data_IF_548142689903
#
_entry.id   IF_548142689903
#
_cell.length_a   1.000
_cell.length_b   1.000
_cell.length_c   1.000
_cell.angle_alpha   90.00
_cell.angle_beta   90.00
_cell.angle_gamma   90.00
#
_symmetry.space_group_name_H-M   'P 1'
#
loop_
_entity.id
_entity.type
_entity.pdbx_description
1 polymer ?
#
# COMPACT_ATOMS: atom_id res chain seq x y z
N UNK A 1 -7.44 -21.14 35.64
CA UNK A 1 -6.29 -19.85 36.16
C UNK A 1 -5.84 -19.26 34.65
N UNK A 2 -5.88 -19.39 33.35
CA UNK A 2 -5.43 -18.70 31.92
C UNK A 2 -7.01 -18.41 31.65
N UNK A 3 -8.07 -19.23 31.45
CA UNK A 3 -9.29 -18.94 31.48
C UNK A 3 -9.84 -17.51 32.47
N UNK A 4 -9.69 -17.79 33.67
CA UNK A 4 -9.63 -16.90 34.62
C UNK A 4 -9.30 -15.27 34.68
N UNK A 5 -8.11 -15.52 34.20
CA UNK A 5 -7.08 -14.29 34.16
C UNK A 5 -7.60 -13.53 33.23
N UNK A 6 -8.61 -14.26 31.75
CA UNK A 6 -8.64 -13.53 30.67
C UNK A 6 -10.06 -13.17 31.00
N UNK A 7 -11.25 -13.51 31.67
CA UNK A 7 -12.41 -13.37 32.17
C UNK A 7 -12.21 -11.88 33.10
N UNK A 8 -11.02 -11.53 34.29
CA UNK A 8 -10.65 -10.81 34.84
C UNK A 8 -10.06 -9.86 33.58
N UNK A 9 -9.44 -9.85 32.86
CA UNK A 9 -9.09 -8.96 32.03
C UNK A 9 -10.11 -8.16 31.00
N UNK A 10 -10.89 -9.05 30.78
CA UNK A 10 -12.31 -8.87 30.01
C UNK A 10 -13.36 -7.89 31.08
N UNK A 11 -13.47 -8.18 32.05
CA UNK A 11 -14.11 -7.55 32.76
C UNK A 11 -13.73 -6.24 33.68
N UNK A 12 -12.29 -5.97 33.57
CA UNK A 12 -11.44 -4.87 34.29
C UNK A 12 -11.57 -4.03 32.66
N UNK A 13 -11.26 -4.09 31.33
CA UNK A 13 -11.44 -3.54 30.54
C UNK A 13 -13.01 -2.95 29.98
N UNK A 14 -14.01 -3.73 30.29
CA UNK A 14 -15.41 -3.53 30.04
C UNK A 14 -15.52 -2.23 31.18
N UNK A 15 -15.42 -2.37 32.20
CA UNK A 15 -15.69 -1.71 33.19
C UNK A 15 -15.03 -0.11 33.71
N UNK A 16 -13.93 -0.09 32.68
CA UNK A 16 -13.66 1.16 32.04
C UNK A 16 -13.79 2.11 31.29
N UNK A 17 -15.26 1.56 30.11
CA UNK A 17 -15.59 2.07 29.25
C UNK A 17 -16.79 2.46 29.38
N UNK A 18 -17.65 2.60 30.71
CA UNK A 18 -18.63 3.69 31.27
C UNK A 18 -19.31 5.14 30.22
N UNK A 19 -19.26 4.63 29.34
CA UNK A 19 -19.62 6.19 28.63
C UNK A 19 -19.37 5.92 26.96
N UNK A 20 -19.30 5.02 26.57
CA UNK A 20 -19.02 4.33 25.09
C UNK A 20 -19.87 3.15 24.93
N UNK A 21 -20.57 3.22 23.96
CA UNK A 21 -21.37 1.99 22.88
C UNK A 21 -20.56 1.42 22.79
N UNK A 22 -20.27 0.21 23.40
CA UNK A 22 -19.28 -1.46 23.17
C UNK A 22 -19.71 -1.75 22.18
N UNK A 23 -21.41 -1.99 22.57
CA UNK A 23 -21.62 -2.85 21.79
C UNK A 23 -21.77 -2.80 20.25
N UNK A 24 -22.29 -1.66 20.03
CA UNK A 24 -22.21 -1.03 18.10
C UNK A 24 -20.94 -1.32 17.79
N UNK A 25 -19.80 -1.19 18.44
CA UNK A 25 -18.46 -1.20 18.35
C UNK A 25 -18.13 -2.40 17.68
N UNK A 26 -18.37 -3.52 18.94
CA UNK A 26 -18.37 -4.80 18.53
C UNK A 26 -19.17 -5.44 17.54
N UNK A 27 -19.83 -5.84 16.94
CA UNK A 27 -20.29 -5.94 15.42
C UNK A 27 -19.39 -4.81 14.66
N UNK A 28 -18.55 -5.99 13.51
CA UNK A 28 -17.30 -6.00 12.95
C UNK A 28 -18.56 -4.95 11.79
N UNK A 29 -17.66 -3.99 11.23
CA UNK A 29 -18.30 -2.83 10.27
C UNK A 29 -17.83 -3.90 8.86
N UNK A 30 -17.65 -4.70 7.73
CA UNK A 30 -16.96 -5.19 6.93
C UNK A 30 -15.77 -3.62 7.12
N UNK A 31 -14.46 -4.03 6.84
CA UNK A 31 -13.30 -3.34 6.32
C UNK A 31 -13.40 -2.25 4.95
N UNK A 32 -14.23 -2.51 4.22
CA UNK A 32 -14.96 -1.56 3.35
C UNK A 32 -15.40 -0.64 4.13
N UNK A 33 -14.96 0.47 4.68
CA UNK A 33 -15.62 1.69 5.32
C UNK A 33 -14.40 3.08 4.89
N UNK A 34 -14.69 4.16 4.34
CA UNK A 34 -13.66 4.82 4.61
C UNK A 34 -13.21 5.51 6.19
N UNK A 35 -12.22 5.78 6.00
CA UNK A 35 -11.63 6.17 7.36
C UNK A 35 -10.65 7.23 6.60
N UNK A 36 -10.98 8.40 6.22
CA UNK A 36 -10.10 9.70 6.16
C UNK A 36 -8.81 10.14 7.32
N UNK A 37 -9.26 9.99 8.20
CA UNK A 37 -8.42 10.11 9.81
C UNK A 37 -6.87 9.70 9.27
N UNK A 38 -7.10 8.41 8.58
CA UNK A 38 -5.94 8.02 8.93
C UNK A 38 -5.08 8.64 7.51
N UNK A 39 -5.65 9.59 6.35
CA UNK A 39 -4.92 9.79 5.59
C UNK A 39 -4.42 11.09 6.46
N UNK A 40 -4.62 11.71 7.56
CA UNK A 40 -3.81 12.99 7.69
C UNK A 40 -2.81 12.99 7.77
N UNK A 41 -2.20 14.17 8.06
CA UNK A 41 -0.06 14.44 7.81
C UNK A 41 0.35 13.80 9.34
N UNK A 42 1.18 12.74 9.60
CA UNK A 42 1.24 12.42 10.80
C UNK A 42 2.69 12.16 11.22
N UNK A 43 3.41 13.29 10.79
CA UNK A 43 4.72 13.48 11.16
C UNK A 43 4.74 14.67 12.52
N UNK A 44 4.30 14.47 13.52
CA UNK A 44 4.37 15.19 14.85
C UNK A 44 4.21 14.50 15.68
N UNK A 45 5.22 15.03 16.71
CA UNK A 45 5.68 14.73 17.35
C UNK A 45 7.16 13.99 17.99
N UNK A 46 7.65 12.99 17.99
CA UNK A 46 8.73 12.21 17.56
C UNK A 46 8.96 11.46 16.05
N UNK A 47 7.79 11.88 15.59
CA UNK A 47 7.80 11.36 13.67
C UNK A 47 8.24 12.91 13.55
N UNK A 48 7.92 13.93 13.88
CA UNK A 48 8.23 15.26 13.22
C UNK A 48 10.32 15.23 13.16
N UNK A 49 10.81 14.00 13.53
CA UNK A 49 12.55 14.56 13.24
C UNK A 49 12.88 12.71 13.26
N UNK A 50 12.02 11.93 13.30
CA UNK A 50 12.40 10.83 13.77
C UNK A 50 11.42 9.63 11.97
N UNK A 51 10.87 10.29 11.47
CA UNK A 51 9.75 9.51 10.67
C UNK A 51 9.56 10.27 9.10
N UNK A 52 8.72 9.29 8.49
CA UNK A 52 8.02 9.87 7.03
C UNK A 52 6.57 9.26 6.90
N UNK A 53 5.71 9.63 6.01
CA UNK A 53 4.55 9.94 5.91
C UNK A 53 4.55 9.80 3.93
N UNK A 54 3.93 9.08 3.56
CA UNK A 54 3.74 8.86 2.21
C UNK A 54 2.56 8.79 1.72
N UNK A 55 1.47 9.43 0.64
CA UNK A 55 0.11 8.83 -0.28
C UNK A 55 1.15 8.08 -1.21
N UNK A 56 0.38 7.34 -1.81
CA UNK A 56 0.87 6.59 -2.87
C UNK A 56 -0.41 6.22 -3.71
N UNK A 57 0.11 6.58 -5.02
CA UNK A 57 -1.39 6.80 -6.17
C UNK A 57 -0.88 5.71 -7.41
N UNK A 58 -1.55 4.49 -7.83
CA UNK A 58 -0.78 4.28 -9.03
C UNK A 58 -2.27 3.86 -10.09
N UNK A 59 -2.56 3.96 -11.24
CA UNK A 59 -3.44 3.58 -12.44
C UNK A 59 -3.14 3.51 -13.62
N UNK A 60 -3.72 2.97 -14.45
CA UNK A 60 -3.69 3.00 -15.67
C UNK A 60 -4.48 4.21 -16.50
N UNK A 61 -3.16 4.49 -18.05
CA UNK A 61 -4.08 5.67 -18.89
C UNK A 61 -3.64 4.82 -19.91
N UNK A 62 -4.17 5.58 -21.47
CA UNK A 62 -4.19 5.28 -22.61
C UNK A 62 -3.55 6.20 -23.07
N UNK A 63 -2.93 6.01 -24.32
CA UNK A 63 -2.41 6.53 -25.51
C UNK A 63 -3.30 7.34 -26.03
N UNK A 64 -3.63 8.51 -26.28
CA UNK A 64 -4.33 9.07 -27.21
C UNK A 64 -4.54 8.69 -28.80
N UNK A 65 -3.42 8.60 -29.10
CA UNK A 65 -3.05 8.47 -29.97
C UNK A 65 -3.31 6.81 -30.73
N UNK A 66 -2.59 6.02 -29.89
CA UNK A 66 -2.31 4.69 -30.26
C UNK A 66 -3.29 4.14 -29.44
N UNK A 67 -4.13 3.93 -28.44
CA UNK A 67 -4.74 3.30 -27.38
C UNK A 67 -4.12 2.70 -26.05
N UNK A 68 -2.82 2.38 -26.89
CA UNK A 68 -1.92 2.11 -26.00
C UNK A 68 -1.88 1.87 -24.58
N UNK A 69 -1.85 0.83 -23.60
CA UNK A 69 -2.34 0.89 -21.68
C UNK A 69 -0.46 1.49 -21.53
N UNK A 70 -0.60 2.09 -20.31
CA UNK A 70 0.87 2.48 -19.63
C UNK A 70 0.19 2.75 -18.40
N UNK A 71 0.67 1.92 -17.84
CA UNK A 71 0.62 2.03 -15.92
C UNK A 71 1.55 3.33 -15.26
N UNK A 72 0.97 4.49 -14.61
CA UNK A 72 1.41 5.30 -13.76
C UNK A 72 1.59 5.33 -12.13
N UNK A 73 2.42 5.99 -11.81
CA UNK A 73 2.73 5.99 -10.69
C UNK A 73 2.64 7.50 -9.76
N UNK A 74 2.21 7.92 -8.58
CA UNK A 74 2.50 8.81 -8.07
C UNK A 74 2.39 9.20 -6.54
N UNK A 75 3.69 10.00 -6.21
CA UNK A 75 3.69 9.71 -4.41
C UNK A 75 4.02 10.94 -3.95
N UNK A 76 3.67 11.48 -3.13
CA UNK A 76 3.73 13.02 -2.31
C UNK A 76 4.63 12.21 -1.05
N UNK A 77 5.99 12.23 -0.84
CA UNK A 77 6.78 12.15 0.04
C UNK A 77 7.04 12.59 0.88
N UNK A 78 7.41 12.55 2.33
CA UNK A 78 7.24 13.06 3.35
C UNK A 78 8.62 12.66 4.49
N UNK A 79 9.13 13.65 5.04
CA UNK A 79 10.50 13.20 5.68
C UNK A 79 10.68 14.36 6.88
N UNK A 80 10.86 14.06 8.21
CA UNK A 80 11.43 14.52 9.47
C UNK A 80 11.16 16.36 9.30
N UNK A 81 10.03 16.62 8.97
CA UNK A 81 9.84 18.33 9.23
C UNK A 81 10.59 19.02 10.02
N UNK A 82 10.62 18.75 11.06
CA UNK A 82 11.34 19.37 12.45
C UNK A 82 12.96 19.91 12.15
N UNK A 83 13.58 18.92 11.16
CA UNK A 83 15.23 19.30 10.75
C UNK A 83 14.88 19.86 9.26
N UNK A 84 13.96 20.60 8.85
CA UNK A 84 13.86 21.29 7.44
C UNK A 84 14.61 22.84 7.75
N UNK A 85 14.49 22.76 6.57
CA UNK A 85 14.84 24.40 5.98
C UNK A 85 14.24 24.72 4.79
N UNK A 86 15.21 25.81 4.32
CA UNK A 86 14.49 26.30 2.54
C UNK A 86 15.01 25.22 1.81
N UNK A 87 15.89 24.22 2.06
CA UNK A 87 16.50 23.94 1.07
C UNK A 87 16.02 22.24 1.19
N UNK A 88 16.17 21.28 0.61
CA UNK A 88 15.92 19.93 0.90
C UNK A 88 17.35 19.26 1.61
N UNK A 89 17.34 18.55 2.77
CA UNK A 89 18.62 17.93 3.32
C UNK A 89 18.11 16.21 2.81
N UNK A 90 19.75 15.36 2.24
CA UNK A 90 19.94 14.31 1.83
C UNK A 90 20.77 13.70 2.69
N UNK A 91 20.31 13.05 4.05
CA UNK A 91 20.75 12.48 4.97
C UNK A 91 21.59 11.33 4.16
N UNK A 92 21.43 10.58 3.39
CA UNK A 92 22.40 9.72 2.54
C UNK A 92 23.57 10.03 1.85
N UNK A 93 23.89 11.37 1.85
CA UNK A 93 25.07 12.00 1.53
C UNK A 93 26.37 11.54 2.71
N UNK A 94 27.78 11.44 1.98
CA UNK A 94 28.68 11.03 3.11
C UNK A 94 28.72 11.58 4.38
N UNK A 95 28.65 13.35 3.64
CA UNK A 95 28.89 14.47 4.23
C UNK A 95 27.86 14.80 5.23
N UNK A 96 27.07 14.60 5.34
CA UNK A 96 25.09 14.25 5.95
C UNK A 96 25.62 13.41 7.20
N UNK A 97 25.83 12.18 6.48
CA UNK A 97 26.14 10.62 7.56
C UNK A 97 27.02 11.17 8.40
N UNK A 98 28.17 11.70 8.18
CA UNK A 98 29.59 12.04 8.98
C UNK A 98 29.01 13.13 10.36
N UNK A 99 28.32 13.87 9.85
CA UNK A 99 27.70 15.13 10.96
C UNK A 99 26.49 14.72 11.35
N UNK A 100 25.83 13.49 11.19
CA UNK A 100 25.04 13.10 11.85
C UNK A 100 23.57 13.76 11.57
N UNK A 101 23.48 14.07 10.26
CA UNK A 101 22.26 15.32 9.47
C UNK A 101 20.98 13.99 8.75
N UNK A 102 20.16 13.94 9.37
CA UNK A 102 19.12 13.10 9.03
C UNK A 102 18.55 13.50 7.31
N UNK A 103 17.53 12.76 6.41
CA UNK A 103 17.08 13.64 5.55
C UNK A 103 15.79 14.52 6.13
N UNK A 104 15.26 15.33 5.55
CA UNK A 104 14.19 16.19 5.54
C UNK A 104 14.02 17.25 4.33
N UNK A 105 12.91 16.74 4.08
CA UNK A 105 12.47 17.38 2.53
C UNK A 105 10.79 16.54 2.43
N UNK A 106 10.34 16.88 1.50
CA UNK A 106 9.00 16.74 0.38
C UNK A 106 9.37 16.68 -0.88
N UNK A 107 9.19 15.42 -0.82
CA UNK A 107 9.49 14.63 -2.87
C UNK A 107 8.49 14.35 -3.25
N UNK A 108 8.31 15.14 -3.91
CA UNK A 108 7.37 14.92 -5.48
C UNK A 108 7.59 13.29 -6.34
N UNK A 109 7.40 12.51 -6.36
CA UNK A 109 7.95 11.19 -7.09
C UNK A 109 6.47 10.85 -7.95
N UNK A 110 6.87 10.79 -9.47
CA UNK A 110 5.87 10.01 -10.20
C UNK A 110 6.36 9.84 -11.62
N UNK A 111 5.71 8.73 -12.10
CA UNK A 111 6.78 7.68 -13.00
C UNK A 111 5.76 6.85 -13.43
N UNK A 112 6.73 6.06 -14.28
CA UNK A 112 5.67 4.53 -15.42
C UNK A 112 6.45 3.14 -15.15
N UNK A 113 5.67 2.43 -15.14
CA UNK A 113 6.31 1.32 -15.75
C UNK A 113 6.69 0.76 -17.11
N UNK A 114 6.56 -0.81 -17.54
CA UNK A 114 6.91 -1.38 -19.14
C UNK A 114 7.99 -0.85 -19.07
N UNK A 115 8.35 -1.35 -20.12
CA UNK A 115 9.65 -1.26 -21.08
C UNK A 115 10.66 -0.17 -21.09
N UNK A 116 9.78 1.17 -21.13
CA UNK A 116 10.72 2.23 -20.65
C UNK A 116 10.12 2.79 -19.21
N UNK A 117 10.53 2.38 -18.20
CA UNK A 117 9.95 1.79 -17.23
C UNK A 117 11.05 3.67 -16.00
N UNK A 118 10.75 4.23 -15.49
CA UNK A 118 10.92 5.28 -14.52
C UNK A 118 10.50 6.14 -13.45
N UNK A 119 11.16 6.23 -12.46
CA UNK A 119 10.86 7.38 -11.68
C UNK A 119 11.67 8.37 -11.53
N UNK A 120 10.91 9.82 -11.33
CA UNK A 120 11.25 11.33 -11.63
C UNK A 120 10.91 11.80 -10.12
N UNK A 121 12.19 12.35 -9.87
CA UNK A 121 11.63 13.25 -8.21
C UNK A 121 11.63 14.36 -8.28
N UNK A 122 11.41 15.19 -7.56
CA UNK A 122 11.15 16.85 -6.86
C UNK A 122 11.69 16.94 -5.82
N UNK A 123 12.62 17.47 -5.13
CA UNK A 123 12.44 17.55 -3.87
C UNK A 123 12.01 19.08 -3.85
N UNK A 124 11.67 19.32 -2.24
CA UNK A 124 11.31 20.93 -1.50
C UNK A 124 11.93 20.84 -0.13
N UNK A 125 12.46 21.67 -0.07
CA UNK A 125 12.43 22.46 1.58
C UNK A 125 11.18 22.60 2.22
N UNK A 126 10.83 21.78 3.34
CA UNK A 126 9.84 22.57 4.10
C UNK A 126 9.38 23.85 4.06
N UNK A 127 10.33 24.70 3.90
CA UNK A 127 9.46 26.09 3.42
C UNK A 127 9.00 26.41 2.64
N UNK A 128 8.85 25.38 1.64
CA UNK A 128 8.05 25.60 0.01
C UNK A 128 7.00 25.21 0.62
N UNK A 129 6.64 24.36 0.97
CA UNK A 129 5.46 23.09 1.00
C UNK A 129 4.34 23.99 2.09
N UNK A 130 3.17 23.62 2.14
CA UNK A 130 2.03 24.22 2.32
C UNK A 130 1.15 22.58 2.67
N UNK A 131 0.97 22.35 3.84
CA UNK A 131 0.08 21.20 4.35
C UNK A 131 -0.94 21.31 5.46
N UNK A 132 -1.72 21.50 4.83
CA UNK A 132 -3.17 21.39 5.74
C UNK A 132 -2.65 19.92 6.99
N UNK A 133 -2.67 19.69 7.72
CA UNK A 133 -2.33 18.20 8.72
C UNK A 133 -3.81 17.96 8.41
N UNK A 134 -4.85 18.31 8.88
CA UNK A 134 -6.09 17.51 9.51
C UNK A 134 -6.91 16.95 8.32
N UNK A 135 -7.61 16.03 8.78
CA UNK A 135 -8.44 15.67 7.47
C UNK A 135 -9.78 16.43 7.15
N UNK A 136 -9.98 16.59 5.62
CA UNK A 136 -9.25 16.03 4.36
C UNK A 136 -7.75 16.93 4.30
N UNK A 137 -6.92 16.00 4.42
CA UNK A 137 -5.31 16.99 4.22
C UNK A 137 -5.46 17.25 3.00
N UNK A 138 -4.33 18.39 2.97
CA UNK A 138 -4.07 18.79 1.51
C UNK A 138 -2.34 19.28 1.79
N UNK A 139 -1.34 18.64 0.44
CA UNK A 139 -0.34 19.18 -0.45
C UNK A 139 -0.16 20.24 -0.59
N UNK A 140 0.52 21.29 -0.49
CA UNK A 140 0.89 21.80 -2.11
C UNK A 140 2.67 21.99 -1.94
N UNK A 141 3.23 22.35 -2.99
CA UNK A 141 4.37 22.55 -3.25
C UNK A 141 4.59 23.15 -4.91
N UNK A 142 4.83 24.36 -5.21
CA UNK A 142 5.08 24.92 -6.22
C UNK A 142 3.72 24.70 -6.91
N UNK A 143 3.94 24.03 -8.19
CA UNK A 143 2.29 23.55 -9.41
C UNK A 143 2.24 22.00 -9.38
N UNK A 144 2.52 21.76 -8.07
CA UNK A 144 2.43 19.86 -7.33
C UNK A 144 0.86 20.13 -6.52
N UNK A 145 -0.07 19.41 -6.49
CA UNK A 145 -0.92 19.51 -5.37
C UNK A 145 -1.62 18.06 -5.11
N UNK A 146 -2.09 17.73 -3.48
CA UNK A 146 -2.70 16.67 -3.78
C UNK A 146 -3.53 16.60 -2.60
N UNK A 147 -4.96 16.09 -2.90
CA UNK A 147 -5.53 15.97 -1.46
C UNK A 147 -6.55 14.68 -1.75
N UNK A 148 -8.14 14.49 -0.94
CA UNK A 148 -8.67 13.13 -0.66
C UNK A 148 -9.04 13.12 -2.28
N UNK A 149 -9.18 13.67 -3.21
CA UNK A 149 -10.12 13.80 -4.79
C UNK A 149 -9.45 14.25 -5.58
N UNK A 150 -8.30 15.05 -5.45
CA UNK A 150 -7.60 15.62 -6.51
C UNK A 150 -6.34 15.50 -6.37
N UNK A 151 -5.22 15.01 -7.59
CA UNK A 151 -3.77 15.02 -7.51
C UNK A 151 -3.54 15.92 -8.89
N UNK A 152 -2.49 17.05 -8.81
CA UNK A 152 -1.93 17.32 -10.27
C UNK A 152 -0.53 17.78 -9.67
N UNK A 153 0.26 17.78 -10.69
CA UNK A 153 1.83 18.11 -10.93
C UNK A 153 2.73 18.14 -11.71
N UNK A 154 4.07 18.74 -12.03
CA UNK A 154 4.71 18.42 -12.71
C UNK A 154 6.25 18.14 -12.11
N UNK A 155 6.82 17.04 -12.82
CA UNK A 155 8.20 16.52 -12.38
C UNK A 155 9.54 16.56 -13.98
N UNK A 156 10.63 17.54 -13.69
CA UNK A 156 10.64 17.53 -15.29
C UNK A 156 12.77 17.27 -14.48
N UNK A 157 13.09 16.05 -15.11
CA UNK A 157 14.49 16.55 -14.67
C UNK A 157 15.45 16.09 -16.03
N UNK A 158 16.12 16.79 -16.15
CA UNK A 158 17.60 16.79 -17.29
C UNK A 158 18.20 15.65 -17.25
N UNK A 159 18.35 14.84 -18.38
CA UNK A 159 19.71 13.72 -18.26
C UNK A 159 20.63 14.22 -17.78
N UNK A 160 21.35 15.32 -18.14
CA UNK A 160 22.60 16.20 -17.45
C UNK A 160 22.68 16.00 -15.70
N UNK A 161 21.31 16.54 -15.13
CA UNK A 161 20.58 16.56 -14.12
C UNK A 161 20.90 15.01 -13.18
N UNK A 162 19.82 14.40 -14.00
CA UNK A 162 20.13 13.24 -13.12
C UNK A 162 21.59 12.69 -12.97
N UNK A 163 22.17 12.47 -13.98
CA UNK A 163 23.51 12.25 -13.86
C UNK A 163 24.46 12.68 -13.19
N UNK A 164 24.22 14.20 -12.80
CA UNK A 164 25.14 15.00 -11.93
C UNK A 164 24.88 14.70 -10.56
N UNK A 165 23.20 14.46 -10.30
CA UNK A 165 22.74 14.52 -8.76
C UNK A 165 22.21 13.12 -8.52
N UNK A 166 22.99 12.46 -8.08
CA UNK A 166 23.10 10.57 -7.72
C UNK A 166 22.07 10.49 -6.57
N UNK A 167 22.04 11.50 -5.72
CA UNK A 167 21.60 11.98 -3.91
C UNK A 167 19.90 11.69 -4.41
N UNK A 168 19.74 12.85 -5.82
CA UNK A 168 17.99 12.62 -6.05
C UNK A 168 17.75 11.18 -6.36
N UNK A 169 17.87 10.24 -6.71
CA UNK A 169 17.63 9.21 -6.71
C UNK A 169 16.68 8.37 -7.52
N UNK A 170 16.29 9.66 -8.93
CA UNK A 170 15.54 9.34 -9.90
C UNK A 170 16.36 9.20 -11.27
N UNK A 171 15.69 9.13 -12.42
CA UNK A 171 15.71 9.38 -13.88
C UNK A 171 15.66 10.42 -14.49
N UNK A 172 15.95 10.45 -15.68
CA UNK A 172 15.40 11.54 -16.21
C UNK A 172 14.11 11.56 -17.41
N UNK A 173 13.59 12.92 -17.54
CA UNK A 173 12.17 12.56 -18.27
C UNK A 173 11.26 13.81 -17.90
N UNK A 174 10.12 14.09 -18.64
CA UNK A 174 9.20 14.60 -18.00
C UNK A 174 7.67 14.01 -17.34
N UNK A 175 7.18 13.98 -16.91
CA UNK A 175 5.81 14.00 -16.34
C UNK A 175 5.01 14.80 -16.06
N UNK A 176 3.79 15.42 -16.21
CA UNK A 176 2.94 16.47 -15.95
C UNK A 176 0.93 15.56 -16.07
N UNK A 177 0.72 15.97 -14.83
CA UNK A 177 -0.96 15.09 -14.51
C UNK A 177 -1.59 16.14 -13.93
N UNK A 178 -3.15 15.32 -14.17
CA UNK A 178 -4.23 16.35 -13.46
C UNK A 178 -5.27 15.36 -13.31
N UNK A 179 -5.32 15.06 -12.15
CA UNK A 179 -6.13 13.63 -12.13
C UNK A 179 -7.34 13.72 -10.64
N UNK A 180 -8.67 13.74 -11.18
CA UNK A 180 -9.43 13.70 -9.62
C UNK A 180 -9.47 12.52 -9.35
N UNK A 181 -10.37 12.01 -7.94
CA UNK A 181 -9.76 10.80 -7.57
C UNK A 181 -11.03 10.24 -6.51
N UNK A 182 -11.95 9.16 -7.58
CA UNK A 182 -12.76 9.18 -6.25
C UNK A 182 -12.17 7.12 -5.82
N UNK A 183 -12.38 7.33 -4.42
CA UNK A 183 -12.06 6.28 -3.44
C UNK A 183 -13.08 5.39 -3.25
N UNK A 184 -13.39 4.09 -4.27
CA UNK A 184 -14.93 3.41 -4.25
C UNK A 184 -14.65 2.57 -3.16
N UNK A 185 -13.57 1.90 -3.07
CA UNK A 185 -13.60 0.22 -2.06
C UNK A 185 -12.27 0.81 -1.00
N UNK A 186 -12.12 0.85 -0.16
CA UNK A 186 -11.43 1.25 1.15
C UNK A 186 -11.00 -0.25 1.57
N UNK A 187 -9.90 -0.49 1.99
CA UNK A 187 -9.52 -1.81 2.91
C UNK A 187 -8.55 -1.00 4.74
N UNK A 188 -10.00 -0.81 5.39
CA UNK A 188 -9.46 -0.59 6.66
C UNK A 188 -9.34 -1.55 7.73
N UNK A 189 -7.73 -0.96 7.86
CA UNK A 189 -7.03 -2.33 8.69
C UNK A 189 -7.26 -2.25 9.92
N UNK A 190 -8.12 -1.69 10.82
CA UNK A 190 -8.53 -1.94 11.83
C UNK A 190 -7.76 -1.68 12.86
N UNK A 191 -8.04 -2.26 14.10
CA UNK A 191 -6.85 -2.40 14.75
C UNK A 191 -5.11 -2.16 14.90
N UNK A 192 -4.79 -2.22 13.57
CA UNK A 192 -3.36 -2.22 13.31
C UNK A 192 -2.77 -0.57 13.15
N UNK A 193 -3.66 0.39 12.69
CA UNK A 193 -4.11 1.63 12.17
C UNK A 193 -4.46 2.28 13.12
N UNK A 194 -5.50 1.57 14.46
CA UNK A 194 -6.63 2.72 15.76
C UNK A 194 -5.99 3.92 15.88
N UNK A 195 -6.66 4.93 16.42
CA UNK A 195 -6.21 6.34 16.85
C UNK A 195 -5.15 5.80 18.31
N UNK A 196 -5.47 4.77 19.18
CA UNK A 196 -4.29 4.57 20.29
C UNK A 196 -3.21 3.76 19.63
N UNK A 197 -3.09 2.70 18.87
CA UNK A 197 -1.88 2.46 18.16
C UNK A 197 -0.97 3.29 17.76
N UNK A 198 -1.81 4.61 16.83
CA UNK A 198 -1.27 5.88 16.08
C UNK A 198 -0.30 6.51 17.09
N UNK A 199 -1.18 6.81 18.31
CA UNK A 199 -0.74 7.93 19.16
C UNK A 199 0.70 7.25 20.18
N UNK A 200 0.53 6.05 20.32
CA UNK A 200 1.43 5.50 20.72
C UNK A 200 3.08 4.65 19.87
N UNK A 201 3.15 5.07 18.76
CA UNK A 201 3.33 4.72 17.63
C UNK A 201 3.81 2.83 17.77
N UNK A 202 2.68 2.48 17.73
CA UNK A 202 3.08 0.79 18.23
C UNK A 202 3.49 0.13 17.48
N UNK A 203 3.41 0.17 15.89
CA UNK A 203 4.90 -0.64 15.04
C UNK A 203 5.37 0.69 14.61
N UNK A 204 6.83 0.25 14.03
CA UNK A 204 7.33 1.18 13.55
C UNK A 204 7.21 1.29 11.47
N UNK A 205 6.26 1.06 11.31
CA UNK A 205 5.20 1.02 9.81
C UNK A 205 3.93 1.08 10.06
N UNK A 206 2.96 2.14 9.55
CA UNK A 206 1.72 1.87 9.46
C UNK A 206 1.07 1.73 7.67
N UNK A 207 0.09 1.53 7.76
CA UNK A 207 -0.73 1.34 6.73
C UNK A 207 -2.28 1.63 6.86
N UNK A 208 -3.00 1.95 5.42
CA UNK A 208 -3.98 2.61 5.25
C UNK A 208 -4.47 2.67 3.98
N UNK A 209 -5.26 1.69 3.14
CA UNK A 209 -6.09 1.74 1.80
C UNK A 209 -6.93 2.45 1.91
N UNK A 210 -7.11 3.60 1.90
CA UNK A 210 -8.29 4.50 1.64
C UNK A 210 -9.41 4.26 0.46
N UNK A 211 -8.19 3.69 -0.77
CA UNK A 211 -8.57 3.52 -2.04
C UNK A 211 -8.13 2.17 -3.00
N UNK A 212 -8.10 1.21 -2.02
CA UNK A 212 -8.32 -0.24 -2.49
C UNK A 212 -8.55 -0.52 -4.07
N UNK A 213 -9.68 0.07 -4.25
CA UNK A 213 -10.14 0.77 -5.63
C UNK A 213 -10.45 2.06 -5.94
N UNK A 214 -9.45 2.67 -6.85
CA UNK A 214 -9.74 4.27 -6.59
C UNK A 214 -10.03 4.37 -8.28
N UNK A 215 -10.98 4.86 -8.65
CA UNK A 215 -11.14 5.54 -10.14
C UNK A 215 -10.50 7.11 -10.37
N UNK A 216 -9.84 6.97 -11.20
CA UNK A 216 -9.09 8.37 -11.61
C UNK A 216 -9.52 8.62 -12.78
N UNK A 217 -9.92 9.82 -13.17
CA UNK A 217 -10.28 10.52 -14.11
C UNK A 217 -9.38 11.92 -14.75
N UNK A 218 -8.78 12.05 -15.52
CA UNK A 218 -8.03 13.25 -16.25
C UNK A 218 -7.00 12.78 -16.96
N UNK A 219 -6.03 13.22 -17.10
CA UNK A 219 -4.90 13.39 -18.01
C UNK A 219 -3.33 13.18 -17.71
N UNK A 220 -2.30 12.43 -17.97
CA UNK A 220 -0.87 12.13 -17.68
C UNK A 220 -0.38 12.97 -19.08
N UNK A 221 0.37 13.70 -19.15
CA UNK A 221 1.55 14.04 -20.23
C UNK A 221 2.97 13.28 -20.07
N UNK A 222 3.26 12.43 -20.70
CA UNK A 222 4.94 11.66 -20.33
C UNK A 222 5.74 11.77 -21.77
N UNK A 223 6.95 12.73 -21.70
CA UNK A 223 7.80 13.38 -22.60
C UNK A 223 7.27 14.00 -23.70
N UNK A 224 5.93 14.56 -23.75
CA UNK A 224 4.34 15.08 -25.21
C UNK A 224 3.92 13.99 -25.02
N UNK A 225 3.99 12.70 -25.04
CA UNK A 225 3.01 11.94 -25.29
C UNK A 225 1.77 12.06 -24.16
N UNK A 226 0.79 11.97 -24.83
CA UNK A 226 -0.64 12.33 -23.78
C UNK A 226 -1.52 11.40 -23.72
N UNK A 227 -1.70 10.36 -22.40
CA UNK A 227 -2.51 9.56 -21.75
C UNK A 227 -3.82 9.88 -21.24
N UNK A 228 -4.90 9.75 -22.02
CA UNK A 228 -6.21 9.66 -21.22
C UNK A 228 -6.70 8.95 -19.89
N UNK A 229 -6.64 9.16 -18.55
CA UNK A 229 -7.13 8.29 -17.67
C UNK A 229 -8.57 8.38 -17.33
N UNK A 230 -9.30 6.65 -17.53
CA UNK A 230 -10.67 7.28 -17.64
C UNK A 230 -11.06 6.19 -16.37
N UNK A 231 -11.82 6.57 -16.03
CA UNK A 231 -12.94 5.74 -14.75
C UNK A 231 -13.08 4.33 -14.37
N UNK A 232 -13.36 4.02 -16.15
CA UNK A 232 -13.93 2.64 -16.14
C UNK A 232 -12.48 1.82 -16.37
N UNK A 233 -11.24 2.24 -16.66
CA UNK A 233 -10.07 1.61 -17.57
C UNK A 233 -9.22 1.59 -16.84
N UNK A 234 -8.70 2.36 -15.75
CA UNK A 234 -7.59 2.86 -14.83
C UNK A 234 -7.21 1.84 -13.92
N UNK A 235 -7.80 1.25 -13.59
CA UNK A 235 -7.72 -0.12 -12.51
C UNK A 235 -7.37 0.33 -11.20
N UNK A 236 -7.20 1.55 -10.55
CA UNK A 236 -6.52 2.47 -9.61
C UNK A 236 -6.38 2.27 -8.35
N UNK A 237 -5.45 2.20 -7.77
CA UNK A 237 -4.86 1.71 -6.25
C UNK A 237 -4.69 3.62 -5.66
N UNK A 238 -4.90 3.51 -4.22
CA UNK A 238 -4.74 4.47 -3.65
C UNK A 238 -4.38 4.28 -1.78
N UNK A 239 -2.90 4.60 -1.09
CA UNK A 239 -3.49 4.02 0.17
C UNK A 239 -1.83 5.14 0.66
N UNK A 240 -2.00 4.94 2.11
CA UNK A 240 -0.83 5.55 2.63
C UNK A 240 0.28 4.95 3.62
N UNK A 241 1.03 5.27 4.09
CA UNK A 241 1.91 4.88 4.77
C UNK A 241 2.67 5.75 5.41
N UNK A 242 2.74 5.67 6.76
CA UNK A 242 4.10 5.92 7.92
C UNK A 242 4.37 5.43 8.93
N UNK A 243 5.63 5.99 9.22
CA UNK A 243 6.23 5.20 10.40
C UNK A 243 7.97 5.89 10.75
N UNK A 244 8.51 5.37 10.82
CA UNK A 244 9.88 5.34 11.45
C UNK A 244 10.93 5.07 10.64
N UNK A 245 10.64 3.53 10.09
CA UNK A 245 10.88 2.85 9.19
C UNK A 245 10.12 2.10 7.56
N UNK A 246 11.20 1.54 7.28
CA UNK A 246 10.44 0.80 5.95
C UNK A 246 9.94 -0.83 6.75
N UNK A 247 9.07 -1.61 6.09
CA UNK A 247 9.45 -3.28 6.38
C UNK A 247 10.43 -3.96 5.56
N UNK A 248 10.53 -5.17 6.67
CA UNK A 248 11.66 -5.72 5.28
C UNK A 248 11.21 -7.49 6.25
N UNK A 249 10.75 -8.31 4.70
CA UNK A 249 10.33 -7.92 3.90
C UNK A 249 9.17 -7.14 3.54
N UNK A 250 9.49 -6.16 2.89
CA UNK A 250 8.58 -5.16 1.84
C UNK A 250 7.45 -5.66 0.46
N UNK A 251 6.40 -5.65 0.95
CA UNK A 251 5.40 -6.99 -0.04
C UNK A 251 4.01 -6.32 -0.15
N UNK A 252 3.68 -5.58 -1.96
CA UNK A 252 2.45 -4.91 -1.53
C UNK A 252 2.06 -5.53 -3.21
N UNK A 253 1.10 -6.02 -3.17
CA UNK A 253 0.38 -6.29 -4.04
C UNK A 253 -1.26 -6.44 -4.14
N UNK A 254 -1.91 -5.53 -5.58
CA UNK A 254 -2.94 -5.14 -5.30
C UNK A 254 -3.65 -5.01 -6.78
N UNK A 255 -4.77 -5.21 -7.14
CA UNK A 255 -5.57 -4.93 -8.27
C UNK A 255 -7.12 -4.71 -7.97
N UNK A 256 -7.30 -3.77 -8.57
CA UNK A 256 -9.10 -3.79 -9.58
C UNK A 256 -9.92 -4.79 -11.12
N UNK A 257 -8.55 -5.26 -11.46
CA UNK A 257 -9.27 -5.85 -12.85
C UNK A 257 -8.71 -7.62 -12.47
N UNK A 258 -9.79 -7.54 -12.56
CA UNK A 258 -9.92 -9.62 -12.26
C UNK A 258 -11.23 -9.92 -13.42
N UNK A 259 -11.15 -11.09 -13.27
CA UNK A 259 -11.79 -12.05 -14.34
C UNK A 259 -12.08 -13.36 -13.72
N UNK A 260 -13.37 -13.28 -13.35
CA UNK A 260 -13.68 -15.32 -12.93
C UNK A 260 -13.59 -15.77 -14.23
N UNK A 261 -13.04 -17.05 -13.70
CA UNK A 261 -12.80 -18.27 -14.80
C UNK A 261 -14.14 -19.08 -14.46
N UNK A 262 -14.70 -18.62 -13.65
CA UNK A 262 -16.14 -19.78 -13.74
C UNK A 262 -17.12 -19.01 -14.64
N UNK A 263 -17.38 -17.75 -14.21
CA UNK A 263 -18.28 -17.26 -15.12
C UNK A 263 -18.23 -16.46 -16.61
N UNK A 264 -16.44 -16.42 -16.84
CA UNK A 264 -16.31 -15.65 -18.08
C UNK A 264 -16.11 -14.43 -17.77
N UNK A 265 -16.75 -13.60 -16.87
CA UNK A 265 -16.73 -12.05 -16.31
C UNK A 265 -16.11 -11.43 -16.10
N UNK A 266 -15.45 -9.97 -16.60
CA UNK A 266 -14.93 -9.09 -15.84
C UNK A 266 -16.09 -8.55 -14.40
N UNK A 267 -14.88 -8.32 -13.19
CA UNK A 267 -15.43 -8.32 -12.08
C UNK A 267 -15.78 -6.81 -11.23
N UNK A 268 -16.85 -6.14 -11.64
CA UNK A 268 -16.66 -4.93 -11.39
C UNK A 268 -16.33 -4.32 -10.15
N UNK A 269 -17.29 -5.13 -9.28
CA UNK A 269 -17.25 -5.05 -7.85
C UNK A 269 -16.33 -5.79 -6.92
N UNK A 270 -15.10 -6.14 -7.42
CA UNK A 270 -14.26 -6.41 -6.98
C UNK A 270 -12.39 -5.80 -6.94
N UNK A 271 -12.06 -6.00 -5.38
CA UNK A 271 -10.63 -5.76 -5.68
C UNK A 271 -10.04 -6.55 -4.32
N UNK A 272 -8.22 -6.31 -4.42
CA UNK A 272 -7.90 -7.21 -3.75
C UNK A 272 -6.73 -6.56 -3.63
N UNK A 273 -6.09 -6.60 -2.01
CA UNK A 273 -4.91 -5.55 -1.31
C UNK A 273 -4.28 -6.76 -0.71
N UNK A 274 -3.04 -6.59 -0.68
CA UNK A 274 -1.75 -7.74 -0.10
C UNK A 274 -1.02 -6.89 0.08
N UNK A 275 -0.73 -6.41 2.04
CA UNK A 275 0.89 -5.71 2.59
C UNK A 275 1.42 -6.17 3.39
N UNK A 276 2.50 -5.77 3.35
CA UNK A 276 2.99 -5.36 4.71
C UNK A 276 4.32 -6.42 4.83
N UNK A 277 4.71 -6.94 5.49
CA UNK A 277 6.04 -7.31 5.97
C UNK A 277 5.98 -8.03 6.87
N UNK A 278 7.69 -7.47 7.73
CA UNK A 278 7.72 -8.14 9.51
C UNK A 278 7.54 -7.13 10.03
N UNK A 279 6.39 -7.10 10.68
CA UNK A 279 5.92 -5.89 11.57
C UNK A 279 7.08 -5.69 12.93
N UNK A 280 7.60 -4.63 13.32
CA UNK A 280 8.20 -4.39 14.64
C UNK A 280 7.41 -3.47 15.11
N UNK A 281 7.33 -4.47 16.57
CA UNK A 281 6.26 -3.39 17.53
C UNK A 281 7.48 -2.67 18.19
N UNK A 282 6.94 -1.68 18.72
CA UNK A 282 8.05 -0.87 19.32
C UNK A 282 8.71 -1.40 21.02
N UNK A 283 8.19 -2.63 21.18
CA UNK A 283 9.05 -3.41 22.17
C UNK A 283 10.17 -3.72 21.72
N UNK A 284 10.59 -4.22 20.28
CA UNK A 284 11.61 -4.29 19.34
C UNK A 284 11.04 -5.62 19.23
N UNK A 285 10.12 -6.66 19.53
CA UNK A 285 9.72 -7.57 18.69
C UNK A 285 8.80 -7.44 17.43
N UNK A 286 9.26 -8.57 16.76
CA UNK A 286 8.80 -8.99 15.03
C UNK A 286 7.99 -9.99 15.28
N UNK A 287 7.14 -9.87 13.96
CA UNK A 287 6.42 -10.83 13.30
C UNK A 287 6.84 -11.78 12.34
N UNK A 288 7.31 -12.69 12.14
CA UNK A 288 7.48 -13.54 10.43
C UNK A 288 6.31 -13.93 9.73
N UNK A 289 5.81 -13.85 8.79
CA UNK A 289 4.86 -14.35 7.97
C UNK A 289 3.59 -13.49 8.20
N UNK A 290 3.28 -12.61 8.77
CA UNK A 290 2.10 -11.68 9.08
C UNK A 290 2.06 -10.75 8.09
N UNK A 291 1.60 -10.67 6.82
CA UNK A 291 1.14 -9.69 5.47
C UNK A 291 -0.33 -9.47 6.18
N UNK A 292 -0.49 -8.44 5.72
CA UNK A 292 -2.27 -8.30 5.78
C UNK A 292 -2.88 -8.70 4.30
N UNK A 293 -4.02 -9.19 4.50
CA UNK A 293 -4.61 -9.43 2.71
C UNK A 293 -6.12 -8.81 3.07
N UNK A 294 -6.53 -8.46 2.01
CA UNK A 294 -7.72 -8.14 1.66
C UNK A 294 -8.38 -8.78 0.50
N UNK A 295 -9.63 -9.25 0.29
CA UNK A 295 -10.46 -9.55 -1.11
C UNK A 295 -12.00 -8.59 -0.47
N UNK A 296 -12.53 -7.94 -1.38
CA UNK A 296 -13.77 -7.59 -1.67
C UNK A 296 -13.93 -7.87 -2.61
N UNK A 297 -14.94 -9.49 -2.97
CA UNK A 297 -15.37 -9.90 -4.16
C UNK A 297 -16.63 -10.15 -4.35
N UNK A 298 -17.46 -8.91 -5.03
CA UNK A 298 -18.61 -8.52 -5.90
C UNK A 298 -19.81 -8.49 -4.57
N UNK A 299 -19.10 -7.55 -3.59
CA UNK A 299 -20.20 -7.08 -2.54
C UNK A 299 -19.66 -7.55 -1.06
N UNK A 300 -18.88 -8.98 -1.15
CA UNK A 300 -18.17 -9.69 0.01
C UNK A 300 -16.90 -9.44 0.80
N UNK A 301 -16.87 -9.15 1.83
CA UNK A 301 -15.69 -9.32 2.31
C UNK A 301 -15.09 -10.43 2.60
N UNK A 302 -13.80 -10.16 2.19
CA UNK A 302 -12.59 -11.40 2.59
C UNK A 302 -11.42 -10.87 3.29
N UNK A 303 -10.93 -10.56 4.80
CA UNK A 303 -10.33 -10.50 5.47
C UNK A 303 -9.52 -11.20 5.93
N UNK A 304 -8.28 -11.29 6.03
CA UNK A 304 -7.09 -12.28 6.26
C UNK A 304 -5.76 -11.39 7.02
N UNK A 305 -6.39 -10.79 8.31
CA UNK A 305 -6.06 -9.72 9.05
C UNK A 305 -5.14 -10.13 10.22
N UNK A 306 -3.58 -10.29 10.99
CA UNK A 306 -2.95 -11.06 12.13
C UNK A 306 -3.75 -9.92 13.22
N UNK A 307 -3.45 -8.72 12.63
CA UNK A 307 -3.54 -7.61 13.78
C UNK A 307 -5.08 -7.81 14.73
N UNK A 308 -6.15 -8.33 13.71
CA UNK A 308 -7.60 -8.74 14.70
C UNK A 308 -6.89 -10.39 15.18
N UNK A 309 -6.72 -10.43 15.90
CA UNK A 309 -6.22 -12.03 16.47
C UNK A 309 -7.25 -13.27 16.85
N UNK A 310 -8.49 -12.70 16.26
CA UNK A 310 -9.68 -13.59 16.60
C UNK A 310 -10.06 -14.17 15.37
N UNK A 311 -9.45 -13.34 14.19
CA UNK A 311 -9.47 -13.89 12.87
C UNK A 311 -8.41 -14.93 12.77
N UNK A 312 -7.36 -15.83 13.77
CA UNK A 312 -6.67 -16.56 13.55
C UNK A 312 -6.21 -16.57 12.06
N UNK A 313 -5.79 -15.87 11.22
CA UNK A 313 -4.92 -15.23 9.96
C UNK A 313 -3.62 -16.35 10.57
N UNK A 314 -3.56 -17.42 9.63
CA UNK A 314 -2.11 -18.10 8.63
C UNK A 314 -1.86 -17.24 7.52
N UNK A 315 -0.60 -17.14 7.17
CA UNK A 315 -0.05 -16.67 6.25
C UNK A 315 0.88 -17.86 5.59
N UNK A 316 1.03 -18.15 4.59
CA UNK A 316 2.36 -18.15 3.80
C UNK A 316 2.92 -17.48 2.70
N UNK A 317 3.70 -17.13 2.74
CA UNK A 317 4.67 -16.38 1.69
C UNK A 317 5.92 -16.77 0.86
N UNK A 318 5.94 -16.51 -0.01
CA UNK A 318 7.09 -16.74 -0.65
C UNK A 318 7.30 -15.86 -2.20
N UNK A 319 8.63 -15.57 -1.91
CA UNK A 319 8.68 -14.68 -3.49
C UNK A 319 9.88 -14.85 -3.94
N UNK A 320 10.10 -14.91 -5.18
CA UNK A 320 11.07 -15.38 -5.87
C UNK A 320 11.24 -14.18 -7.13
N UNK A 321 12.67 -13.89 -7.28
CA UNK A 321 13.21 -13.02 -8.31
C UNK A 321 14.23 -14.59 -9.45
N UNK A 322 13.54 -13.98 -10.09
CA UNK A 322 13.53 -15.59 -11.71
C UNK A 322 15.10 -14.19 -12.39
N UNK A 323 15.30 -15.24 -13.60
CA UNK A 323 16.24 -14.06 -14.51
C UNK A 323 15.50 -12.71 -14.84
N UNK A 324 13.78 -13.52 -15.48
CA UNK A 324 13.42 -12.77 -16.46
C UNK A 324 11.83 -12.25 -15.82
N UNK A 325 11.62 -13.02 -14.65
CA UNK A 325 10.60 -12.22 -13.81
C UNK A 325 10.50 -12.40 -12.02
N UNK A 326 9.75 -11.71 -11.85
CA UNK A 326 9.73 -12.20 -10.49
C UNK A 326 8.16 -12.91 -9.70
N UNK A 327 8.33 -13.46 -9.15
CA UNK A 327 6.68 -14.07 -8.83
C UNK A 327 6.60 -14.34 -7.40
N UNK A 328 5.23 -14.18 -6.76
CA UNK A 328 5.10 -14.07 -5.54
C UNK A 328 3.50 -14.97 -5.51
N UNK A 329 3.88 -15.99 -4.25
CA UNK A 329 2.71 -16.70 -3.78
C UNK A 329 2.56 -16.55 -2.46
N UNK A 330 1.66 -16.21 -2.17
CA UNK A 330 0.45 -15.73 -0.77
C UNK A 330 -0.03 -17.23 -0.96
N UNK A 331 -0.32 -17.42 0.22
CA UNK A 331 -1.69 -18.70 0.87
C UNK A 331 -2.03 -18.01 1.52
N UNK A 332 -3.25 -17.36 2.51
CA UNK A 332 -3.82 -17.02 3.63
C UNK A 332 -4.96 -17.50 4.02
N UNK A 333 -5.40 -17.94 5.24
CA UNK A 333 -6.59 -18.38 5.96
C UNK A 333 -6.43 -18.42 7.12
N UNK A 334 -8.14 -17.83 6.85
CA UNK A 334 -9.06 -17.89 8.29
C UNK A 334 -9.50 -19.30 8.75
N UNK A 335 -9.96 -19.54 9.97
CA UNK A 335 -11.15 -20.24 10.08
C UNK A 335 -12.39 -20.95 9.07
N UNK A 336 -12.71 -19.29 8.15
CA UNK A 336 -13.92 -19.42 7.56
C UNK A 336 -13.38 -18.67 6.06
N UNK A 337 -12.33 -18.74 5.81
CA UNK A 337 -12.05 -18.46 4.35
C UNK A 337 -10.82 -18.97 4.20
N UNK A 338 -10.02 -19.31 2.73
CA UNK A 338 -9.00 -19.14 2.38
C UNK A 338 -8.53 -18.37 0.96
N UNK A 339 -7.81 -17.80 0.67
CA UNK A 339 -7.55 -17.02 -0.36
C UNK A 339 -5.44 -17.75 -0.57
N UNK A 340 -5.49 -18.18 -1.94
CA UNK A 340 -4.57 -18.35 -2.70
C UNK A 340 -3.85 -17.66 -3.65
N UNK A 341 -2.99 -17.24 -3.87
CA UNK A 341 -2.43 -16.05 -5.03
C UNK A 341 -1.48 -16.63 -5.31
N UNK A 342 -0.96 -16.37 -6.89
CA UNK A 342 -0.10 -16.64 -7.69
C UNK A 342 0.33 -15.49 -8.75
N UNK A 343 1.27 -14.62 -8.35
CA UNK A 343 1.54 -13.39 -8.97
C UNK A 343 2.91 -13.92 -9.84
N UNK A 344 2.72 -13.22 -11.18
CA UNK A 344 4.22 -12.87 -11.81
C UNK A 344 3.99 -11.67 -12.33
N UNK A 345 5.62 -10.51 -12.42
CA UNK A 345 5.95 -9.30 -13.29
C UNK A 345 7.61 -9.69 -14.00
N UNK A 346 7.27 -9.10 -15.08
CA UNK A 346 8.58 -9.34 -16.12
C UNK A 346 9.04 -8.27 -15.74
N UNK A 347 10.65 -8.35 -15.39
CA UNK A 347 11.52 -7.53 -14.48
C UNK A 347 11.70 -6.17 -15.75
N UNK A 348 11.27 -6.65 -17.37
CA UNK A 348 11.87 -5.37 -17.75
C UNK A 348 10.15 -4.42 -18.15
N UNK A 349 9.02 -4.72 -17.49
CA UNK A 349 8.02 -3.71 -16.84
C UNK A 349 7.70 -3.12 -15.94
N UNK A 350 8.83 -3.29 -15.32
CA UNK A 350 9.64 -3.30 -13.79
C UNK A 350 10.69 -2.24 -13.56
N UNK A 351 11.07 -1.27 -12.28
CA UNK A 351 11.97 -0.44 -12.06
C UNK A 351 12.62 -1.04 -10.51
N UNK A 352 13.29 -0.70 -9.79
CA UNK A 352 14.07 -0.87 -8.84
C UNK A 352 13.63 1.22 -8.39
N UNK A 353 12.46 0.93 -7.29
CA UNK A 353 11.83 1.83 -6.55
C UNK A 353 12.59 2.51 -5.45
N UNK A 354 13.61 3.64 -6.01
CA UNK A 354 14.50 4.25 -4.31
C UNK A 354 13.76 4.97 -3.09
N UNK A 355 14.49 4.61 -2.56
CA UNK A 355 13.76 5.30 -0.89
C UNK A 355 15.03 5.91 -0.61
N UNK A 356 15.15 6.49 0.79
CA UNK A 356 15.58 7.15 1.85
C UNK A 356 15.06 6.79 3.09
N UNK A 357 15.36 5.97 3.86
CA UNK A 357 15.16 6.12 5.59
C UNK A 357 14.89 7.43 5.95
N UNK A 358 14.53 7.58 7.23
CA UNK A 358 14.03 8.87 7.96
C UNK A 358 15.63 8.86 8.95
N UNK A 359 16.03 7.47 9.03
CA UNK A 359 17.77 7.44 9.56
C UNK A 359 19.06 7.94 8.24
N UNK A 360 18.59 7.90 7.11
CA UNK A 360 19.53 8.59 5.76
C UNK A 360 20.03 7.26 5.70
N UNK A 361 19.39 5.96 5.89
CA UNK A 361 19.94 4.56 5.23
C UNK A 361 19.14 4.35 4.33
N UNK A 362 19.90 3.86 3.07
CA UNK A 362 19.91 3.08 2.15
C UNK A 362 19.72 1.94 1.86
N UNK A 363 18.58 0.98 2.41
CA UNK A 363 18.86 0.01 2.58
C UNK A 363 18.03 -1.00 1.59
N UNK A 364 17.08 -0.61 1.34
CA UNK A 364 16.19 -1.07 -0.10
C UNK A 364 17.06 -1.02 -1.41
N UNK A 365 17.81 -1.77 -1.94
CA UNK A 365 18.79 -1.46 -3.05
C UNK A 365 18.19 -2.42 -4.21
N UNK A 366 17.38 -3.21 -3.58
CA UNK A 366 16.71 -4.49 -5.00
C UNK A 366 15.07 -4.32 -4.39
N UNK A 367 14.59 -3.39 -4.28
CA UNK A 367 13.10 -3.04 -4.34
C UNK A 367 12.43 -2.90 -5.41
N UNK A 368 11.94 -4.28 -6.25
CA UNK A 368 11.57 -3.97 -7.15
C UNK A 368 9.79 -3.70 -7.01
N UNK A 369 9.36 -2.64 -7.88
CA UNK A 369 7.65 -1.86 -8.20
C UNK A 369 7.07 -1.89 -9.52
N UNK A 370 6.33 -3.03 -9.51
CA UNK A 370 6.01 -2.89 -11.14
C UNK A 370 4.09 -2.82 -10.70
N UNK A 371 3.70 -2.21 -12.14
CA UNK A 371 2.03 -2.14 -12.31
C UNK A 371 1.62 -2.81 -13.21
N UNK A 372 2.43 -3.80 -14.10
CA UNK A 372 1.87 -4.96 -15.12
C UNK A 372 1.80 -6.07 -14.51
N UNK A 373 1.93 -6.03 -13.25
CA UNK A 373 1.64 -7.80 -12.35
C UNK A 373 0.29 -8.80 -13.42
N UNK A 374 0.80 -9.58 -13.65
CA UNK A 374 -0.83 -10.93 -13.51
C UNK A 374 -0.58 -12.07 -12.96
N UNK A 375 -1.75 -12.52 -12.51
CA UNK A 375 -1.64 -13.96 -11.69
C UNK A 375 -3.31 -14.02 -11.64
N UNK A 376 -3.15 -15.34 -10.76
CA UNK A 376 -4.36 -16.01 -10.47
C UNK A 376 -4.63 -15.99 -8.86
N UNK A 377 -5.79 -15.78 -8.83
CA UNK A 377 -6.31 -15.75 -7.21
C UNK A 377 -7.50 -16.84 -7.23
N UNK A 378 -7.08 -17.91 -6.22
CA UNK A 378 -8.38 -18.86 -5.98
C UNK A 378 -9.17 -18.58 -4.76
N UNK A 379 -10.03 -18.45 -4.67
CA UNK A 379 -11.11 -18.09 -3.11
C UNK A 379 -11.44 -19.15 -2.89
N UNK A 380 -11.84 -19.27 -1.45
CA UNK A 380 -12.20 -20.35 -1.26
C UNK A 380 -13.17 -19.72 0.34
N UNK A 381 -14.55 -20.47 0.53
CA UNK A 381 -15.37 -20.52 2.33
C UNK A 381 -15.41 -21.40 2.53
N UNK A 382 -15.38 -21.95 3.75
CA UNK A 382 -15.61 -23.39 4.66
C UNK A 382 -16.95 -23.45 4.85
N UNK A 383 -17.51 -24.52 4.30
CA UNK A 383 -18.68 -25.24 4.25
C UNK A 383 -18.91 -26.35 5.20
N UNK A 384 -19.79 -26.86 6.01
CA UNK A 384 -19.96 -27.87 6.54
C UNK A 384 -21.30 -28.76 5.75
N UNK A 385 -20.24 -29.90 5.13
CA UNK A 385 -21.35 -30.83 4.06
C UNK A 385 -22.13 -31.54 5.43
N UNK A 386 -23.44 -31.47 5.31
CA UNK A 386 -24.49 -32.60 6.10
C UNK A 386 -24.65 -33.67 4.57
N UNK A 387 -24.90 -35.07 5.46
CA UNK A 387 -24.98 -36.22 4.44
C UNK A 387 -26.22 -35.87 3.45
N UNK A 388 -25.45 -36.45 1.86
CA UNK A 388 -26.72 -37.21 1.10
C UNK A 388 -27.24 -38.35 1.76
N UNK A 389 -28.30 -38.03 0.96
CA UNK A 389 -29.51 -39.19 1.96
C UNK A 389 -29.09 -40.64 2.14
N UNK A 390 -28.00 -40.85 1.45
CA UNK A 390 -27.80 -42.40 1.52
C UNK A 390 -26.48 -42.99 2.08
N UNK A 391 -25.87 -42.00 3.01
CA UNK A 391 -24.72 -42.44 3.60
C UNK A 391 -24.59 -42.37 5.25
N UNK A 392 -24.42 -43.24 6.29
CA UNK A 392 -23.88 -43.07 7.01
C UNK A 392 -22.64 -41.80 7.79
N UNK A 393 -22.56 -41.00 6.21
CA UNK A 393 -21.52 -40.32 6.95
C UNK A 393 -21.76 -39.16 7.77
N UNK A 394 -20.53 -38.54 8.86
CA UNK A 394 -20.85 -37.75 9.54
C UNK A 394 -20.22 -36.59 8.73
N UNK A 395 -21.29 -35.18 9.63
CA UNK A 395 -20.48 -34.00 8.57
C UNK A 395 -19.48 -33.63 8.80
N UNK A 396 -19.01 -32.70 7.96
CA UNK A 396 -17.35 -32.63 7.41
C UNK A 396 -17.35 -31.32 7.05
N UNK A 397 -16.03 -30.45 7.64
CA UNK A 397 -15.94 -29.46 6.91
C UNK A 397 -15.60 -29.07 6.03
N UNK A 398 -15.37 -28.41 5.01
CA UNK A 398 -14.49 -28.71 3.15
C UNK A 398 -14.96 -27.50 2.95
N UNK A 399 -13.47 -27.31 2.21
CA UNK A 399 -13.48 -25.96 1.33
C UNK A 399 -13.91 -25.75 0.33
N UNK A 400 -15.38 -25.19 -0.22
CA UNK A 400 -15.45 -24.58 -1.42
C UNK A 400 -15.09 -23.74 -2.13
N UNK A 401 -14.76 -24.17 -3.41
CA UNK A 401 -14.06 -22.67 -4.39
C UNK A 401 -15.41 -21.72 -4.97
N UNK A 402 -14.81 -20.16 -3.81
CA UNK A 402 -15.97 -19.26 -4.44
C UNK A 402 -15.83 -19.09 -5.96
N UNK A 403 -14.56 -18.32 -6.34
CA UNK A 403 -13.74 -18.62 -7.41
C UNK A 403 -12.91 -18.65 -7.98
N UNK A 404 -11.87 -19.03 -9.16
CA UNK A 404 -10.85 -18.41 -9.58
C UNK A 404 -11.00 -17.38 -10.88
N UNK A 405 -10.16 -16.90 -10.63
CA UNK A 405 -9.84 -15.56 -11.08
C UNK A 405 -8.40 -15.22 -11.39
N UNK A 406 -8.27 -14.34 -12.72
CA UNK A 406 -6.96 -14.24 -13.53
C UNK A 406 -7.42 -12.81 -13.18
N UNK A 407 -5.88 -12.06 -12.37
CA UNK A 407 -5.65 -10.58 -12.54
C UNK A 407 -5.15 -10.00 -12.99
N UNK A 408 -5.20 -8.90 -13.46
CA UNK A 408 -4.01 -8.17 -14.61
C UNK A 408 -3.76 -6.69 -13.25
N UNK A 409 -2.88 -5.97 -14.16
CA UNK A 409 -2.72 -4.42 -13.86
C UNK A 409 -2.16 -4.34 -12.36
N UNK A 410 -1.63 -5.47 -11.78
CA UNK A 410 -1.57 -5.16 -10.51
C UNK A 410 -0.24 -4.47 -10.13
N UNK A 411 -0.46 -3.89 -9.03
CA UNK A 411 0.85 -3.11 -8.57
C UNK A 411 1.51 -3.74 -7.59
N UNK A 412 2.62 -4.14 -8.19
CA UNK A 412 3.42 -5.24 -7.37
C UNK A 412 4.94 -4.93 -6.83
N UNK A 413 4.98 -5.57 -5.46
CA UNK A 413 6.31 -4.64 -4.83
C UNK A 413 7.09 -5.63 -3.86
N UNK A 414 8.63 -5.74 -4.25
CA UNK A 414 9.40 -6.92 -3.20
C UNK A 414 10.60 -6.34 -3.15
N UNK A 415 10.85 -6.33 -1.96
CA UNK A 415 12.55 -5.93 -1.27
C UNK A 415 12.79 -6.49 0.00
N UNK A 416 13.56 -6.72 -0.29
CA UNK A 416 14.65 -7.16 1.52
C UNK A 416 15.56 -5.84 1.51
N UNK A 417 16.08 -5.61 2.83
CA UNK A 417 16.77 -4.99 3.07
C UNK A 417 17.99 -5.64 2.66
N UNK A 418 19.27 -5.09 2.36
CA UNK A 418 20.14 -5.81 2.25
C UNK A 418 21.19 -6.33 3.43
N UNK A 419 21.91 -7.38 2.94
CA UNK A 419 22.29 -8.41 3.84
C UNK A 419 23.50 -7.73 4.44
N UNK A 420 23.27 -7.07 5.75
CA UNK A 420 25.09 -6.57 6.04
C UNK A 420 26.13 -7.66 6.62
#
# INVERSE_FOLDING_TARGET
MVKEKLSQLEETVLEKIDGLDVREKLFERSFNHSDIERNRFMLKGALASEGYDWWWHSFTGHNKKTGEEKAFFIEFFTVNPELGGDEPVFGQLPANKKNGLKPSYVMIKAGCWGEDARQLHRFFGWKQVSIKEDAPFQISADNCFLSESRTLGMVEISPEDAQAHPEWMCDAGKMVWDLNMEKNLAFNVGYGASWASRELDAFEMFWHAEGMKTFYNGSVILDGEEYIVDKDSCYGYADKNWGKDFTSPWVWLASSHLKSKISGQWLENTAFDIGGGRPKIRTGQTFDNVILGAMWYEGEPYEFNFSRFWTLTKTKFYCHEGDDEITWQVEQETPLAKMIVEISCQKKDMLLINYEAPNGEKLHNRLWNGGNGKGEIKLYKKILKTKDNDSEKKAEFKWELVDDMEAYNIGCEFGEYDKK
#
